data_IF_374172172112
#
_entry.id   IF_374172172112
#
_cell.length_a   1.000
_cell.length_b   1.000
_cell.length_c   1.000
_cell.angle_alpha   90.00
_cell.angle_beta   90.00
_cell.angle_gamma   90.00
#
_symmetry.space_group_name_H-M   'P 1'
#
loop_
_entity.id
_entity.type
_entity.pdbx_description
1 polymer ?
#
# COMPACT_ATOMS: atom_id res chain seq x y z
N UNK A 1 -19.94 -16.68 24.15
CA UNK A 1 -20.22 -17.56 23.80
C UNK A 1 -19.90 -17.65 22.18
N UNK A 2 -20.91 -16.90 21.60
CA UNK A 2 -21.11 -16.15 20.05
C UNK A 2 -19.63 -15.72 19.50
N UNK A 3 -18.83 -14.83 20.43
CA UNK A 3 -17.72 -14.07 20.06
C UNK A 3 -16.96 -15.16 19.83
N UNK A 4 -16.62 -16.14 20.97
CA UNK A 4 -15.52 -17.25 21.34
C UNK A 4 -15.44 -18.29 19.62
N UNK A 5 -16.86 -18.53 19.19
CA UNK A 5 -16.90 -19.43 18.18
C UNK A 5 -16.94 -18.59 16.77
N UNK A 6 -17.34 -17.01 16.64
CA UNK A 6 -16.76 -16.23 15.61
C UNK A 6 -15.05 -16.44 15.37
N UNK A 7 -14.62 -16.17 17.13
CA UNK A 7 -13.15 -15.89 16.78
C UNK A 7 -12.41 -17.02 16.46
N UNK A 8 -12.84 -18.36 16.75
CA UNK A 8 -12.27 -19.61 16.16
C UNK A 8 -12.74 -20.20 14.86
N UNK A 9 -13.75 -19.76 13.98
CA UNK A 9 -14.37 -19.83 12.91
C UNK A 9 -14.87 -21.60 13.04
N UNK A 10 -15.70 -21.53 14.23
CA UNK A 10 -16.59 -22.86 14.62
C UNK A 10 -17.85 -22.33 14.59
N UNK A 11 -18.87 -23.58 14.45
CA UNK A 11 -20.30 -23.25 14.92
C UNK A 11 -20.77 -23.54 16.85
N UNK A 12 -21.72 -23.15 16.83
CA UNK A 12 -22.12 -22.98 18.58
C UNK A 12 -22.01 -24.44 18.65
N UNK A 13 -22.64 -25.46 17.95
CA UNK A 13 -22.84 -27.11 18.38
C UNK A 13 -21.44 -27.80 18.01
N UNK A 14 -20.45 -27.37 17.15
CA UNK A 14 -18.67 -27.38 17.24
C UNK A 14 -17.69 -27.56 18.43
N UNK A 15 -18.05 -26.09 18.52
CA UNK A 15 -17.95 -25.70 20.09
C UNK A 15 -18.46 -26.52 21.13
N UNK A 16 -19.27 -26.49 21.30
CA UNK A 16 -19.92 -27.50 22.64
C UNK A 16 -19.42 -28.94 22.54
N UNK A 17 -19.78 -29.44 21.44
CA UNK A 17 -19.04 -30.88 21.09
C UNK A 17 -17.86 -31.05 21.79
N UNK A 18 -16.67 -30.33 21.10
CA UNK A 18 -15.49 -30.28 21.62
C UNK A 18 -14.83 -30.13 23.06
N UNK A 19 -16.20 -29.08 23.24
CA UNK A 19 -16.16 -28.57 25.63
C UNK A 19 -16.53 -30.27 26.09
N UNK A 20 -17.75 -30.56 25.64
CA UNK A 20 -18.00 -31.75 26.05
C UNK A 20 -17.27 -32.98 26.11
N UNK A 21 -16.39 -32.90 25.08
CA UNK A 21 -15.90 -34.71 24.50
C UNK A 21 -14.00 -33.99 24.99
N UNK A 22 -14.00 -33.23 25.48
CA UNK A 22 -12.33 -32.54 25.92
C UNK A 22 -11.66 -32.98 24.56
N UNK A 23 -11.93 -32.55 23.55
CA UNK A 23 -11.46 -32.69 22.77
C UNK A 23 -10.81 -31.01 22.07
N UNK A 24 -9.14 -30.69 22.09
CA UNK A 24 -8.25 -29.56 21.90
C UNK A 24 -8.43 -28.93 20.69
N UNK A 25 -9.04 -28.01 21.38
CA UNK A 25 -9.45 -26.78 19.87
C UNK A 25 -8.51 -25.92 20.04
N UNK A 26 -7.88 -26.16 18.41
CA UNK A 26 -6.97 -25.39 17.74
C UNK A 26 -7.18 -24.52 17.16
N UNK A 27 -6.67 -23.54 17.58
CA UNK A 27 -7.07 -22.01 16.73
C UNK A 27 -6.59 -21.99 15.59
N UNK A 28 -6.81 -22.22 14.24
CA UNK A 28 -6.44 -22.08 13.05
C UNK A 28 -6.40 -20.76 12.58
N UNK A 29 -5.00 -20.34 12.60
CA UNK A 29 -4.70 -18.92 12.03
C UNK A 29 -4.63 -18.92 10.56
N UNK A 30 -5.50 -18.63 9.66
CA UNK A 30 -5.36 -18.05 8.51
C UNK A 30 -4.67 -16.78 8.28
N UNK A 31 -3.31 -16.73 8.10
CA UNK A 31 -2.69 -15.67 7.22
C UNK A 31 -2.71 -15.30 6.35
N UNK A 32 -3.90 -14.58 5.45
CA UNK A 32 -4.01 -14.04 4.45
C UNK A 32 -2.72 -13.22 3.57
N UNK A 33 -2.87 -13.41 2.00
CA UNK A 33 -1.98 -12.96 1.30
C UNK A 33 -1.59 -11.77 1.33
N UNK A 34 -1.52 -10.98 2.11
CA UNK A 34 -0.94 -9.10 2.27
C UNK A 34 0.10 -8.38 1.45
N UNK A 35 1.22 -9.81 1.47
CA UNK A 35 2.51 -9.27 0.80
C UNK A 35 2.42 -9.41 -0.71
N UNK A 36 1.64 -9.38 -1.66
CA UNK A 36 1.75 -9.48 -2.84
C UNK A 36 1.32 -8.32 -3.22
N UNK A 37 -0.16 -7.74 -2.69
CA UNK A 37 -0.58 -6.62 -3.40
C UNK A 37 0.20 -5.84 -2.26
N UNK A 38 1.20 -5.56 -1.32
CA UNK A 38 2.00 -4.63 -0.55
C UNK A 38 2.71 -4.30 -1.82
N UNK A 39 3.68 -5.49 -2.05
CA UNK A 39 4.80 -5.70 -2.96
C UNK A 39 4.50 -4.81 -4.66
N UNK A 40 3.22 -5.07 -5.09
CA UNK A 40 2.70 -4.68 -6.19
C UNK A 40 2.45 -2.76 -6.23
N UNK A 41 1.69 -2.62 -4.76
CA UNK A 41 1.38 -1.33 -4.57
C UNK A 41 2.93 -0.36 -4.40
N UNK A 42 4.09 -1.19 -3.99
CA UNK A 42 5.62 -0.39 -3.47
C UNK A 42 6.04 -0.65 -5.16
N UNK A 43 6.41 -1.41 -5.63
CA UNK A 43 6.71 -1.57 -7.18
C UNK A 43 5.91 -0.26 -8.07
N UNK A 44 5.06 -0.24 -8.26
CA UNK A 44 4.15 0.93 -8.77
C UNK A 44 4.51 2.26 -8.19
N UNK A 45 4.90 2.38 -6.88
CA UNK A 45 5.41 3.73 -6.63
C UNK A 45 6.59 3.85 -6.95
N UNK A 46 7.47 3.00 -6.68
CA UNK A 46 8.59 3.08 -6.76
C UNK A 46 8.95 3.80 -8.84
N UNK A 47 8.37 2.69 -9.99
CA UNK A 47 8.27 3.53 -10.88
C UNK A 47 8.04 4.93 -11.37
N UNK A 48 6.93 5.42 -10.48
CA UNK A 48 6.26 6.75 -10.77
C UNK A 48 7.56 7.71 -10.47
N UNK A 49 7.88 7.24 -8.77
CA UNK A 49 8.94 7.93 -8.40
C UNK A 49 10.02 8.05 -9.14
N UNK A 50 10.85 7.31 -9.83
CA UNK A 50 11.97 7.06 -10.94
C UNK A 50 11.50 7.83 -12.12
N UNK A 51 10.67 8.07 -12.65
CA UNK A 51 10.08 8.45 -13.66
C UNK A 51 10.12 10.58 -13.09
N UNK A 52 9.68 10.90 -12.16
CA UNK A 52 9.84 11.96 -11.45
C UNK A 52 10.98 12.69 -11.30
N UNK A 53 11.88 11.64 -10.84
CA UNK A 53 13.19 11.93 -10.58
C UNK A 53 14.30 11.77 -11.90
N UNK A 54 13.73 11.16 -12.92
CA UNK A 54 14.13 11.26 -14.01
C UNK A 54 14.25 12.74 -14.36
N UNK A 55 13.16 13.11 -14.61
CA UNK A 55 12.57 15.05 -15.54
C UNK A 55 13.33 15.41 -14.28
N UNK A 56 13.46 15.64 -13.14
CA UNK A 56 13.45 16.87 -12.06
C UNK A 56 15.72 16.65 -12.74
N UNK A 57 16.13 15.47 -12.82
CA UNK A 57 17.56 15.17 -12.83
C UNK A 57 18.05 16.00 -14.59
N UNK A 58 16.96 15.78 -15.46
CA UNK A 58 16.93 16.45 -16.91
C UNK A 58 17.22 17.94 -16.47
N UNK A 59 15.79 18.79 -15.68
CA UNK A 59 16.17 20.07 -15.41
C UNK A 59 17.11 20.60 -14.72
N UNK A 60 18.00 19.82 -14.05
CA UNK A 60 18.60 20.02 -13.36
C UNK A 60 20.01 20.04 -14.08
N UNK A 61 20.59 18.96 -15.10
CA UNK A 61 21.64 18.99 -16.17
C UNK A 61 21.24 20.32 -17.12
N UNK A 62 20.10 20.50 -17.37
CA UNK A 62 20.17 22.02 -18.49
C UNK A 62 20.71 22.83 -17.54
N UNK A 63 19.90 23.50 -16.22
CA UNK A 63 20.58 24.96 -15.57
C UNK A 63 22.10 24.58 -15.57
N UNK A 64 22.37 23.39 -14.98
CA UNK A 64 24.09 23.31 -14.73
C UNK A 64 24.87 23.47 -16.29
N UNK A 65 24.52 23.19 -17.08
CA UNK A 65 25.12 23.69 -18.56
C UNK A 65 25.06 25.32 -18.78
N UNK A 66 24.07 26.19 -17.95
CA UNK A 66 23.74 27.36 -18.40
C UNK A 66 22.96 27.78 -19.34
N UNK A 67 21.61 26.53 -19.11
CA UNK A 67 20.28 26.98 -19.75
C UNK A 67 19.87 28.23 -19.54
N UNK A 68 19.21 28.67 -20.71
CA UNK A 68 18.42 29.77 -20.20
C UNK A 68 17.03 29.60 -19.88
N UNK A 69 16.82 30.57 -18.72
CA UNK A 69 14.91 31.07 -18.76
C UNK A 69 14.10 31.12 -19.81
N UNK A 70 13.48 29.87 -20.23
CA UNK A 70 12.52 30.08 -21.39
C UNK A 70 11.58 29.68 -21.06
N UNK A 71 10.49 30.60 -21.80
CA UNK A 71 8.74 29.96 -21.23
C UNK A 71 8.67 28.26 -21.61
N UNK A 72 9.25 27.84 -22.76
CA UNK A 72 9.43 26.41 -22.41
C UNK A 72 9.71 25.83 -21.46
N UNK A 73 11.08 26.25 -20.66
CA UNK A 73 11.26 25.35 -19.29
C UNK A 73 10.38 26.22 -18.23
N UNK A 74 9.66 27.05 -18.20
CA UNK A 74 8.36 27.28 -17.31
C UNK A 74 7.37 25.76 -17.28
N UNK A 75 7.48 26.22 -18.88
CA UNK A 75 6.11 25.07 -18.54
C UNK A 75 6.51 23.53 -18.54
N UNK A 76 7.85 23.06 -18.56
CA UNK A 76 8.51 21.94 -18.11
C UNK A 76 8.40 21.81 -16.45
N UNK A 77 8.74 22.90 -16.06
CA UNK A 77 8.66 22.89 -14.40
C UNK A 77 7.22 22.67 -14.11
N UNK A 78 5.99 23.41 -14.52
CA UNK A 78 5.30 23.47 -14.56
C UNK A 78 4.42 21.68 -14.55
N UNK A 79 4.61 21.16 -15.34
CA UNK A 79 4.48 20.00 -15.86
C UNK A 79 4.94 19.38 -14.60
N UNK A 80 6.29 19.37 -14.40
CA UNK A 80 6.72 18.37 -13.60
C UNK A 80 6.60 18.53 -11.81
N UNK A 81 6.15 19.82 -11.68
CA UNK A 81 5.12 19.87 -10.62
C UNK A 81 3.36 19.26 -10.43
N UNK A 82 2.78 19.39 -11.50
CA UNK A 82 2.22 17.94 -11.53
C UNK A 82 2.43 17.35 -11.48
N UNK A 83 2.86 16.31 -11.95
CA UNK A 83 3.56 14.87 -12.30
C UNK A 83 3.86 14.86 -10.24
N UNK A 84 4.87 15.72 -9.92
CA UNK A 84 4.95 15.68 -8.38
C UNK A 84 3.80 15.44 -7.41
N UNK A 85 2.87 16.18 -7.53
CA UNK A 85 1.89 16.05 -7.07
C UNK A 85 0.90 15.02 -7.11
N UNK A 86 0.92 14.68 -8.64
CA UNK A 86 0.18 13.15 -9.12
C UNK A 86 0.49 12.07 -8.33
N UNK A 87 2.17 12.04 -8.30
CA UNK A 87 2.96 11.00 -7.80
C UNK A 87 2.43 10.72 -6.01
N UNK A 88 2.53 12.43 -5.30
CA UNK A 88 2.38 12.40 -3.65
C UNK A 88 1.11 11.85 -3.60
N UNK A 89 -0.37 12.31 -4.39
CA UNK A 89 -1.73 11.78 -4.09
C UNK A 89 -2.04 10.52 -4.21
N UNK A 90 -1.30 9.76 -5.33
CA UNK A 90 -1.15 8.34 -5.49
C UNK A 90 -0.44 7.47 -4.35
N UNK A 91 0.51 8.00 -3.90
CA UNK A 91 1.56 7.28 -2.62
C UNK A 91 0.12 7.54 -1.24
N UNK A 92 -0.36 8.37 -1.33
CA UNK A 92 -1.04 9.11 -0.19
C UNK A 92 -2.31 7.97 0.04
N UNK A 93 -2.69 7.62 -1.47
CA UNK A 93 -3.85 6.70 -1.51
C UNK A 93 -3.44 5.46 -1.42
N UNK A 94 -2.22 5.00 -2.00
CA UNK A 94 -1.88 3.58 -1.96
C UNK A 94 -1.67 3.44 -0.35
N UNK A 95 -0.89 4.24 0.49
CA UNK A 95 -0.62 3.95 1.93
C UNK A 95 -2.01 3.64 2.62
N UNK A 96 -3.15 4.86 2.43
CA UNK A 96 -4.22 4.62 3.04
C UNK A 96 -4.58 2.90 2.67
N UNK A 97 -4.93 2.63 1.52
CA UNK A 97 -5.01 1.21 1.10
C UNK A 97 -4.35 -0.13 2.28
N UNK A 98 -3.73 0.17 2.22
CA UNK A 98 -2.01 -0.80 2.77
C UNK A 98 -2.15 -0.11 4.21
N UNK A 99 -2.65 0.42 5.10
CA UNK A 99 -2.67 0.84 6.62
C UNK A 99 -4.39 -0.18 6.77
N UNK A 100 -5.25 0.34 5.43
CA UNK A 100 -6.03 -0.27 6.24
C UNK A 100 -6.58 -1.91 6.35
N UNK A 101 -5.94 -2.08 5.05
CA UNK A 101 -5.70 -3.60 4.93
C UNK A 101 -4.97 -4.35 5.87
N UNK A 102 -4.01 -3.76 6.64
CA UNK A 102 -2.97 -4.35 7.70
C UNK A 102 -3.95 -4.36 9.04
N UNK A 103 -4.87 -3.03 9.37
CA UNK A 103 -6.19 -3.18 10.38
C UNK A 103 -6.99 -4.18 10.22
N UNK A 104 -7.36 -4.63 8.99
CA UNK A 104 -8.40 -5.65 8.85
C UNK A 104 -8.20 -7.18 9.10
N UNK A 105 -6.59 -6.90 9.30
CA UNK A 105 -6.19 -8.69 9.35
C UNK A 105 -5.72 -8.36 11.07
N UNK A 106 -5.95 -7.59 11.87
CA UNK A 106 -5.44 -7.45 13.27
C UNK A 106 -6.62 -7.88 14.01
N UNK A 107 -7.23 -9.45 13.90
CA UNK A 107 -7.81 -10.72 14.30
C UNK A 107 -7.47 -10.86 15.78
#
# INVERSE_FOLDING_TARGET
LELTCKLLNLSLSTFIRCAIHNVKIEKTVIVASGGEETLTAVSTLLAQCSRVGGNLNQLARHFNSGGADTEQLRAKLLDELADLTAFRLHAEKVLGELYSNAQAYRL
#
